data_IF_872506037629
#
_entry.id   IF_872506037629
#
_cell.length_a   1.000
_cell.length_b   1.000
_cell.length_c   1.000
_cell.angle_alpha   90.00
_cell.angle_beta   90.00
_cell.angle_gamma   90.00
#
_symmetry.space_group_name_H-M   'P 1'
#
loop_
_entity.id
_entity.type
_entity.pdbx_description
1 polymer ?
#
# COMPACT_ATOMS: atom_id res chain seq x y z
N UNK A 1 -41.50 85.62 -73.72
CA UNK A 1 -40.55 86.30 -72.52
C UNK A 1 -39.84 84.92 -71.46
N UNK A 2 -38.99 85.14 -71.48
CA UNK A 2 -37.77 84.76 -70.77
C UNK A 2 -37.98 83.11 -70.08
N UNK A 3 -37.29 82.21 -70.49
CA UNK A 3 -35.83 81.51 -70.38
C UNK A 3 -35.78 80.99 -68.67
N UNK A 4 -36.16 79.45 -68.95
CA UNK A 4 -35.84 78.77 -67.79
C UNK A 4 -34.41 77.85 -68.16
N UNK A 5 -33.22 78.11 -67.89
CA UNK A 5 -32.48 76.91 -67.97
C UNK A 5 -32.55 75.48 -67.53
N UNK A 6 -32.74 74.30 -67.65
CA UNK A 6 -32.56 72.93 -67.64
C UNK A 6 -31.20 72.49 -66.30
N UNK A 7 -31.32 71.94 -65.11
CA UNK A 7 -30.17 71.94 -64.56
C UNK A 7 -30.43 70.45 -64.37
N UNK A 8 -29.10 69.54 -64.95
CA UNK A 8 -28.92 68.45 -65.15
C UNK A 8 -28.02 67.97 -63.52
N UNK A 9 -29.04 66.90 -63.02
CA UNK A 9 -28.53 66.61 -62.11
C UNK A 9 -27.76 65.12 -62.18
N UNK A 10 -26.53 65.26 -62.05
CA UNK A 10 -25.21 64.36 -62.20
C UNK A 10 -25.79 62.98 -61.02
N UNK A 11 -26.01 62.01 -60.96
CA UNK A 11 -26.14 61.11 -60.10
C UNK A 11 -24.36 60.59 -60.21
N UNK A 12 -23.84 60.93 -58.52
CA UNK A 12 -22.67 60.24 -58.52
C UNK A 12 -23.04 59.03 -57.80
N UNK A 13 -22.48 58.17 -58.57
CA UNK A 13 -22.79 56.76 -58.29
C UNK A 13 -21.12 56.66 -57.01
N UNK A 14 -21.89 56.93 -56.04
CA UNK A 14 -20.55 56.03 -55.03
C UNK A 14 -21.11 54.65 -54.78
N UNK A 15 -19.75 54.31 -55.37
CA UNK A 15 -18.82 52.73 -55.35
C UNK A 15 -18.17 52.55 -53.67
N UNK A 16 -19.06 51.98 -52.77
CA UNK A 16 -18.30 51.81 -51.67
C UNK A 16 -17.87 50.38 -52.00
N UNK A 17 -16.18 50.74 -51.97
CA UNK A 17 -15.87 49.30 -52.14
C UNK A 17 -15.61 48.81 -50.50
N UNK A 18 -16.87 48.12 -50.75
CA UNK A 18 -16.26 47.48 -49.18
C UNK A 18 -14.96 46.35 -49.14
N UNK A 19 -14.03 47.02 -48.52
CA UNK A 19 -12.76 45.96 -47.97
C UNK A 19 -13.19 45.34 -47.18
N UNK A 20 -13.23 43.98 -47.28
CA UNK A 20 -13.58 43.24 -46.07
C UNK A 20 -11.94 42.41 -46.10
N UNK A 21 -11.96 43.47 -44.47
CA UNK A 21 -10.59 43.19 -43.61
C UNK A 21 -11.08 41.39 -43.50
N UNK A 22 -10.56 40.66 -44.35
CA UNK A 22 -9.88 39.17 -43.90
C UNK A 22 -9.45 39.13 -42.78
N UNK A 23 -9.98 39.43 -41.45
CA UNK A 23 -8.86 38.87 -40.16
C UNK A 23 -8.79 37.19 -40.18
N UNK A 24 -7.98 36.54 -40.39
CA UNK A 24 -7.28 35.20 -40.70
C UNK A 24 -7.96 34.89 -38.82
N UNK A 25 -9.24 34.33 -38.99
CA UNK A 25 -9.85 33.76 -37.72
C UNK A 25 -8.56 32.76 -37.36
N UNK A 26 -8.23 33.11 -36.02
CA UNK A 26 -7.01 32.09 -35.43
C UNK A 26 -7.85 31.03 -34.75
N UNK A 27 -7.82 29.76 -35.98
CA UNK A 27 -8.15 28.53 -34.96
C UNK A 27 -8.39 28.78 -33.37
N UNK A 28 -9.59 28.83 -33.47
CA UNK A 28 -9.62 28.22 -31.73
C UNK A 28 -8.84 27.05 -31.34
N UNK A 29 -7.81 27.24 -30.94
CA UNK A 29 -6.91 26.43 -30.37
C UNK A 29 -7.93 25.74 -29.40
N UNK A 30 -8.81 24.72 -30.10
CA UNK A 30 -9.16 23.75 -29.14
C UNK A 30 -8.29 23.30 -28.08
N UNK A 31 -8.69 24.02 -26.89
CA UNK A 31 -7.44 23.33 -25.62
C UNK A 31 -7.72 21.93 -25.56
N UNK A 32 -7.24 21.44 -25.90
CA UNK A 32 -7.07 19.79 -25.38
C UNK A 32 -6.70 19.64 -23.91
N UNK A 33 -8.31 19.81 -24.18
CA UNK A 33 -8.56 19.14 -22.57
C UNK A 33 -7.74 18.17 -21.97
N UNK A 34 -6.57 18.68 -21.66
CA UNK A 34 -5.78 17.72 -20.99
C UNK A 34 -6.39 16.95 -19.73
N UNK A 35 -7.27 15.37 -20.67
CA UNK A 35 -7.13 15.33 -19.26
C UNK A 35 -6.76 14.53 -18.36
N UNK A 36 -6.66 15.19 -16.88
CA UNK A 36 -5.57 15.17 -15.97
C UNK A 36 -5.80 13.46 -16.20
N UNK A 37 -4.73 12.33 -16.17
CA UNK A 37 -4.74 11.36 -15.72
C UNK A 37 -4.79 11.14 -14.58
N UNK A 38 -6.08 10.80 -14.27
CA UNK A 38 -6.78 10.73 -12.43
C UNK A 38 -5.73 9.29 -11.94
N UNK A 39 -5.08 8.65 -12.96
CA UNK A 39 -4.33 7.61 -12.31
C UNK A 39 -2.58 7.48 -13.32
N UNK A 40 -1.80 7.68 -12.41
CA UNK A 40 -0.15 7.34 -12.75
C UNK A 40 0.06 5.94 -13.38
N UNK A 41 0.23 5.56 -14.63
CA UNK A 41 0.48 4.43 -14.52
C UNK A 41 1.58 3.68 -13.81
N UNK A 42 2.21 4.51 -13.04
CA UNK A 42 3.25 3.93 -11.95
C UNK A 42 2.86 4.68 -10.81
N UNK A 43 2.78 4.25 -9.52
CA UNK A 43 2.82 4.37 -8.03
C UNK A 43 3.65 3.69 -7.20
N UNK A 44 3.45 4.28 -5.68
CA UNK A 44 4.06 3.53 -4.72
C UNK A 44 3.34 1.98 -4.54
N UNK A 45 3.46 1.31 -5.21
CA UNK A 45 3.08 -0.46 -4.74
C UNK A 45 3.26 -0.69 -3.55
N UNK A 46 4.24 -0.79 -3.36
CA UNK A 46 5.00 -0.85 -1.49
C UNK A 46 5.15 0.39 -0.74
N UNK A 47 4.78 0.92 0.00
CA UNK A 47 4.98 2.05 0.70
C UNK A 47 5.40 1.93 2.10
N UNK A 48 6.35 2.86 2.86
CA UNK A 48 7.42 2.65 4.04
C UNK A 48 5.46 1.94 4.91
N UNK A 49 4.27 2.47 4.95
CA UNK A 49 3.45 1.68 5.89
C UNK A 49 3.15 0.53 5.41
N UNK A 50 3.23 -0.05 4.35
CA UNK A 50 3.24 -1.82 3.55
C UNK A 50 4.58 -2.25 4.32
N UNK A 51 5.86 -1.72 4.72
CA UNK A 51 6.65 -2.32 4.88
C UNK A 51 6.89 -2.27 7.35
N UNK A 52 6.76 -1.35 7.67
CA UNK A 52 6.64 -1.09 8.76
C UNK A 52 4.98 -1.17 9.46
N UNK A 53 4.03 -1.78 8.96
CA UNK A 53 2.86 -1.61 9.68
C UNK A 53 1.96 -2.84 9.39
N UNK A 54 2.38 -3.50 8.22
CA UNK A 54 1.92 -4.72 7.69
C UNK A 54 2.28 -6.02 9.26
N UNK A 55 1.62 -6.86 9.17
CA UNK A 55 1.74 -8.30 9.78
C UNK A 55 2.45 -9.05 8.90
N UNK A 56 2.80 -10.17 9.70
CA UNK A 56 3.38 -11.15 9.03
C UNK A 56 3.28 -12.58 10.13
N UNK A 57 3.14 -13.66 9.00
CA UNK A 57 3.40 -15.08 9.98
C UNK A 57 4.60 -15.10 10.41
N UNK A 58 4.85 -15.57 11.92
CA UNK A 58 5.80 -16.41 12.47
C UNK A 58 5.31 -17.69 12.33
N UNK A 59 6.18 -18.23 11.78
CA UNK A 59 6.29 -19.88 11.71
C UNK A 59 6.09 -20.89 13.10
N UNK A 60 5.68 -21.66 12.99
CA UNK A 60 5.60 -22.25 14.82
C UNK A 60 6.70 -23.19 14.81
N UNK A 61 7.03 -23.18 16.05
CA UNK A 61 8.83 -23.78 16.34
C UNK A 61 9.82 -22.78 15.98
N UNK A 62 9.58 -21.65 15.80
CA UNK A 62 11.03 -21.07 15.16
C UNK A 62 10.65 -19.76 16.95
N UNK A 63 12.03 -19.36 17.05
CA UNK A 63 12.13 -18.76 18.37
C UNK A 63 11.55 -17.28 17.99
N UNK A 64 10.84 -16.49 19.45
CA UNK A 64 10.36 -15.10 19.36
C UNK A 64 11.79 -14.60 19.94
N UNK A 65 12.12 -13.60 19.73
CA UNK A 65 12.69 -12.28 20.28
C UNK A 65 12.87 -12.65 21.84
N UNK A 66 14.13 -12.16 22.79
CA UNK A 66 13.94 -11.78 23.84
C UNK A 66 13.95 -10.75 24.74
N UNK A 67 14.04 -9.96 23.64
CA UNK A 67 13.65 -8.47 24.04
C UNK A 67 12.40 -8.43 23.84
N UNK A 68 12.10 -7.68 25.25
CA UNK A 68 10.27 -7.23 25.24
C UNK A 68 10.24 -6.03 26.24
N UNK A 69 9.07 -5.42 26.11
CA UNK A 69 8.66 -3.99 26.75
C UNK A 69 8.05 -5.33 28.11
N UNK A 70 8.59 -4.58 29.35
CA UNK A 70 8.59 -4.57 30.81
C UNK A 70 7.55 -3.50 31.30
N UNK A 71 7.67 -2.17 30.63
CA UNK A 71 7.17 -1.56 31.27
C UNK A 71 6.94 -0.43 30.19
N UNK A 72 6.46 0.89 31.14
CA UNK A 72 6.47 2.42 29.89
C UNK A 72 6.50 3.23 31.12
N UNK A 73 6.45 4.74 30.60
CA UNK A 73 5.47 5.77 31.68
C UNK A 73 4.43 5.38 31.85
N UNK A 74 3.82 6.66 32.64
CA UNK A 74 2.15 6.42 33.13
C UNK A 74 1.36 4.83 32.77
N UNK A 75 2.07 3.79 32.86
CA UNK A 75 1.47 1.99 32.53
C UNK A 75 0.40 2.40 33.45
N UNK A 76 0.28 2.46 34.85
CA UNK A 76 -1.23 2.68 35.68
C UNK A 76 -2.02 3.72 34.77
N UNK A 77 -1.81 4.46 33.91
CA UNK A 77 -3.23 5.18 33.56
C UNK A 77 -3.89 4.42 32.20
N UNK A 78 -2.47 3.89 31.64
CA UNK A 78 -3.08 3.50 29.89
C UNK A 78 -2.68 1.96 30.19
N UNK A 79 -2.71 1.02 29.02
CA UNK A 79 -2.77 0.13 28.50
C UNK A 79 -1.71 -0.20 27.11
N UNK A 80 -1.92 0.55 26.49
CA UNK A 80 -1.60 1.06 25.33
C UNK A 80 -0.88 2.07 24.68
N UNK A 81 0.15 2.47 24.85
CA UNK A 81 1.64 3.14 23.84
C UNK A 81 1.68 3.10 22.53
N UNK A 82 1.57 4.38 22.28
CA UNK A 82 2.02 4.97 20.60
C UNK A 82 2.89 6.38 20.63
N UNK A 83 2.62 6.65 19.83
CA UNK A 83 3.82 7.52 19.41
C UNK A 83 3.77 8.79 20.55
N UNK A 84 5.77 8.91 20.49
CA UNK A 84 5.96 9.42 22.04
C UNK A 84 6.31 9.29 23.60
N UNK A 85 5.60 7.82 24.03
CA UNK A 85 5.58 6.82 24.95
C UNK A 85 6.96 7.00 24.80
N UNK A 86 7.50 6.35 26.40
CA UNK A 86 8.50 6.32 26.38
C UNK A 86 8.32 4.80 27.03
N UNK A 87 8.81 3.97 26.88
CA UNK A 87 9.00 2.27 27.37
C UNK A 87 10.05 1.92 27.64
N UNK A 88 10.06 0.83 28.82
CA UNK A 88 11.14 0.12 29.44
C UNK A 88 11.28 -1.24 28.86
N UNK A 89 12.94 -1.58 28.41
CA UNK A 89 12.94 -2.99 27.45
C UNK A 89 13.98 -3.62 28.71
N UNK A 90 13.62 -4.76 28.60
CA UNK A 90 13.90 -6.18 29.47
C UNK A 90 15.57 -6.32 29.37
N UNK A 91 15.93 -5.71 28.54
CA UNK A 91 17.85 -6.16 28.38
C UNK A 91 18.06 -4.23 28.19
N UNK A 92 19.29 -4.10 28.91
CA UNK A 92 20.20 -3.24 28.86
C UNK A 92 21.36 -3.48 28.15
N UNK A 93 22.68 -1.98 28.78
CA UNK A 93 23.54 -2.06 28.12
C UNK A 93 24.87 -3.50 28.18
N UNK A 94 24.62 -4.09 29.47
CA UNK A 94 25.27 -5.58 29.60
C UNK A 94 24.92 -6.36 28.75
N UNK A 95 24.08 -6.36 28.23
CA UNK A 95 23.33 -7.29 26.93
C UNK A 95 23.27 -6.48 25.60
N UNK A 96 24.69 -5.38 25.47
CA UNK A 96 24.69 -4.89 23.93
C UNK A 96 23.82 -3.89 23.20
N UNK A 97 22.90 -3.62 24.14
CA UNK A 97 22.77 -2.48 23.81
C UNK A 97 22.65 -1.38 23.75
N UNK A 98 22.86 -0.22 22.56
CA UNK A 98 23.34 1.32 22.21
C UNK A 98 22.43 2.21 22.10
N UNK A 99 22.74 3.29 22.96
CA UNK A 99 22.03 4.65 22.75
C UNK A 99 21.48 4.81 20.89
N UNK A 100 20.03 5.24 20.58
CA UNK A 100 20.17 5.58 19.27
C UNK A 100 19.83 4.61 18.55
N UNK A 101 20.62 3.05 19.03
CA UNK A 101 19.79 1.88 18.53
C UNK A 101 18.36 1.96 18.50
N UNK A 102 17.52 1.42 17.27
CA UNK A 102 16.01 1.41 16.76
C UNK A 102 15.94 0.39 16.80
N UNK A 103 14.24 -0.35 17.14
CA UNK A 103 13.58 -1.56 17.18
C UNK A 103 12.23 -1.55 16.42
N UNK A 104 12.02 -2.28 16.08
CA UNK A 104 10.92 -3.18 15.46
C UNK A 104 10.22 -3.63 16.44
N UNK A 105 8.79 -3.09 16.81
CA UNK A 105 8.03 -3.16 17.60
C UNK A 105 7.03 -3.87 17.57
N UNK A 106 6.79 -5.63 18.00
CA UNK A 106 6.09 -6.29 17.03
C UNK A 106 5.14 -7.48 18.21
N UNK A 107 4.11 -7.10 18.14
CA UNK A 107 3.28 -8.22 18.88
C UNK A 107 2.65 -9.50 18.53
N UNK A 108 2.28 -10.38 19.05
CA UNK A 108 1.40 -11.43 19.08
C UNK A 108 0.35 -11.35 18.75
N UNK A 109 -0.87 -11.66 17.86
CA UNK A 109 -2.40 -11.83 18.09
C UNK A 109 -2.56 -13.54 17.36
N UNK A 110 -3.78 -13.55 16.80
CA UNK A 110 -4.34 -14.81 16.40
C UNK A 110 -3.57 -15.91 16.05
N UNK A 111 -3.55 -17.07 16.13
CA UNK A 111 -2.73 -18.40 15.54
C UNK A 111 -3.86 -18.77 14.89
N UNK A 112 -3.02 -19.45 13.03
CA UNK A 112 -3.65 -19.84 12.09
C UNK A 112 -3.01 -20.69 11.72
N UNK A 113 -3.51 -21.96 12.33
CA UNK A 113 -3.08 -23.41 11.89
C UNK A 113 -2.97 -23.42 10.56
N UNK A 114 -2.09 -24.47 9.85
CA UNK A 114 -1.10 -24.58 10.53
C UNK A 114 0.52 -23.47 10.18
N UNK A 115 -0.14 -22.18 9.71
CA UNK A 115 1.03 -21.43 9.14
C UNK A 115 1.23 -20.86 9.76
N UNK A 116 0.84 -21.16 11.36
CA UNK A 116 1.71 -20.19 12.80
C UNK A 116 0.90 -19.33 13.35
N UNK A 117 1.53 -18.18 13.77
CA UNK A 117 0.69 -16.79 14.65
C UNK A 117 1.23 -15.13 13.80
N UNK A 118 -0.18 -14.88 13.53
CA UNK A 118 0.15 -13.44 12.89
C UNK A 118 0.74 -12.87 14.26
N UNK A 119 1.65 -12.14 13.27
CA UNK A 119 2.95 -11.01 14.15
C UNK A 119 2.73 -10.08 13.62
N UNK A 120 2.09 -8.80 14.80
CA UNK A 120 1.55 -7.67 14.01
C UNK A 120 2.79 -6.33 14.04
N UNK A 121 3.72 -5.79 13.33
CA UNK A 121 3.94 -4.77 13.13
C UNK A 121 3.28 -3.60 14.14
N UNK A 122 4.18 -3.42 15.54
CA UNK A 122 3.01 -2.26 16.04
C UNK A 122 3.87 -0.56 15.93
N UNK A 123 5.17 -0.83 15.31
CA UNK A 123 6.17 0.38 15.55
C UNK A 123 7.19 0.29 15.34
N UNK A 124 7.83 1.89 15.68
CA UNK A 124 9.01 1.42 16.65
C UNK A 124 9.66 2.28 17.11
N UNK A 125 10.71 1.46 17.90
CA UNK A 125 10.94 2.79 19.35
C UNK A 125 12.77 3.02 18.92
N UNK A 126 13.27 3.96 19.71
CA UNK A 126 14.77 4.03 19.63
C UNK A 126 15.09 4.38 21.10
N UNK A 127 16.26 4.02 20.94
CA UNK A 127 17.14 3.96 22.85
C UNK A 127 17.06 5.28 22.87
N UNK A 128 16.68 6.03 23.96
CA UNK A 128 17.01 7.44 24.39
C UNK A 128 17.99 7.78 26.01
N UNK A 129 17.86 6.16 26.35
CA UNK A 129 18.63 6.00 28.31
C UNK A 129 18.97 4.49 28.15
N UNK A 130 20.48 4.11 28.82
CA UNK A 130 20.42 2.61 29.36
C UNK A 130 21.01 2.60 30.48
N UNK A 131 20.59 2.09 31.39
CA UNK A 131 20.91 1.50 32.41
C UNK A 131 21.82 0.09 32.14
N UNK A 132 22.31 -0.69 33.42
CA UNK A 132 23.27 -1.84 33.38
C UNK A 132 22.00 -3.23 32.44
N UNK A 133 21.19 -3.02 33.29
CA UNK A 133 19.93 -4.11 32.75
C UNK A 133 18.39 -4.10 32.13
N UNK A 134 18.47 -2.53 31.87
CA UNK A 134 17.44 -1.91 31.13
C UNK A 134 17.60 -0.89 30.48
N UNK A 135 16.99 -0.95 29.29
CA UNK A 135 16.82 0.44 28.10
C UNK A 135 15.70 0.66 28.63
N UNK A 136 15.84 2.43 28.20
CA UNK A 136 14.82 3.22 28.08
C UNK A 136 14.12 3.53 26.52
N UNK A 137 13.67 3.15 25.55
CA UNK A 137 13.10 3.45 24.31
C UNK A 137 12.12 4.49 24.71
N UNK A 138 12.14 5.53 23.62
CA UNK A 138 11.08 6.17 22.93
C UNK A 138 10.20 5.86 21.72
N UNK A 139 9.10 5.43 21.58
CA UNK A 139 8.29 5.06 20.25
C UNK A 139 8.19 6.09 19.29
N UNK A 140 9.06 6.43 18.13
CA UNK A 140 9.29 6.66 17.38
C UNK A 140 8.16 7.25 15.88
N UNK A 141 7.70 5.80 16.10
CA UNK A 141 6.35 5.59 14.63
C UNK A 141 5.17 4.29 15.18
N UNK A 142 4.04 5.02 15.37
CA UNK A 142 2.84 3.62 15.74
C UNK A 142 2.11 3.72 14.49
N UNK A 143 2.49 2.34 14.68
CA UNK A 143 0.90 1.44 13.28
C UNK A 143 0.26 1.34 14.20
N UNK A 144 0.04 0.65 15.23
CA UNK A 144 -0.86 0.22 16.37
C UNK A 144 -0.47 0.58 17.61
N UNK A 145 -0.79 0.31 19.06
CA UNK A 145 -0.63 0.79 20.46
C UNK A 145 0.63 -0.46 20.61
N UNK A 146 1.28 -0.21 21.02
CA UNK A 146 2.07 -1.32 21.93
C UNK A 146 1.91 -1.07 23.08
N UNK A 147 1.88 -3.12 23.82
CA UNK A 147 1.66 -3.42 25.17
C UNK A 147 2.77 -3.75 25.47
N UNK A 148 2.67 -4.31 26.91
CA UNK A 148 3.43 -4.51 27.82
C UNK A 148 3.54 -5.73 27.92
N UNK A 149 4.86 -6.57 27.39
CA UNK A 149 5.31 -8.44 26.62
C UNK A 149 5.23 -7.83 25.34
N UNK A 150 5.11 -7.10 24.24
CA UNK A 150 5.73 -7.25 22.82
C UNK A 150 7.10 -6.95 23.12
N UNK A 151 7.03 -8.04 21.61
CA UNK A 151 8.74 -8.17 20.99
C UNK A 151 9.47 -7.13 20.68
N UNK A 152 11.01 -6.64 20.66
CA UNK A 152 11.17 -6.10 19.86
C UNK A 152 12.31 -7.07 19.09
N UNK A 153 12.19 -6.48 17.48
CA UNK A 153 13.96 -7.05 16.57
C UNK A 153 14.62 -5.94 15.97
N UNK A 154 15.72 -5.53 15.60
CA UNK A 154 16.48 -4.69 15.26
C UNK A 154 15.48 -4.10 14.03
N UNK A 155 15.60 -2.61 13.77
CA UNK A 155 14.72 -2.01 12.80
C UNK A 155 15.51 -2.59 11.87
N UNK A 156 15.43 -2.57 10.59
CA UNK A 156 16.35 -2.78 9.11
C UNK A 156 15.14 -1.96 8.33
N UNK A 157 15.92 -0.65 8.09
CA UNK A 157 15.30 -0.01 6.74
C UNK A 157 14.93 -0.82 5.26
N UNK A 158 13.58 -1.02 5.13
CA UNK A 158 13.20 -1.51 3.68
C UNK A 158 13.27 -0.40 2.80
N UNK A 159 13.04 -0.84 1.44
CA UNK A 159 12.50 0.23 0.29
C UNK A 159 11.47 -0.29 -0.38
N UNK A 160 10.48 0.71 -0.42
CA UNK A 160 9.09 0.96 -1.00
C UNK A 160 9.50 0.33 -2.86
N UNK A 161 8.56 -0.16 -3.13
CA UNK A 161 8.28 -0.32 -4.47
C UNK A 161 7.76 0.77 -5.22
N UNK A 162 7.72 1.23 -6.16
CA UNK A 162 7.15 2.34 -7.19
C UNK A 162 7.24 1.36 -8.39
N UNK A 163 5.73 1.32 -9.09
CA UNK A 163 5.64 0.30 -10.24
C UNK A 163 4.73 0.44 -10.75
N UNK A 164 3.87 -0.48 -11.69
CA UNK A 164 2.42 -0.86 -11.94
C UNK A 164 1.98 -1.93 -12.02
N UNK A 165 0.71 -1.49 -11.13
CA UNK A 165 0.14 -2.57 -11.70
C UNK A 165 -0.13 -3.44 -12.62
N UNK A 166 -0.28 -4.64 -12.54
CA UNK A 166 -0.36 -5.40 -14.05
C UNK A 166 -2.05 -6.00 -14.16
N UNK A 167 -3.01 -5.52 -13.05
CA UNK A 167 -4.35 -5.69 -12.99
C UNK A 167 -4.59 -7.32 -13.06
N UNK A 168 -5.38 -7.76 -13.23
CA UNK A 168 -5.84 -9.33 -12.86
C UNK A 168 -7.15 -9.75 -13.86
N UNK A 169 -7.10 -8.97 -15.10
CA UNK A 169 -7.92 -9.17 -16.08
C UNK A 169 -7.10 -10.43 -17.00
N UNK A 170 -5.36 -10.50 -17.02
CA UNK A 170 -5.05 -11.56 -17.80
C UNK A 170 -4.64 -12.45 -16.87
N UNK A 171 -5.39 -13.77 -17.17
CA UNK A 171 -5.03 -14.73 -16.16
C UNK A 171 -3.77 -15.56 -17.51
N UNK A 172 -2.55 -16.00 -16.64
CA UNK A 172 -1.66 -17.01 -17.34
C UNK A 172 -2.45 -18.46 -17.08
N UNK A 173 -2.90 -19.22 -18.29
CA UNK A 173 -3.25 -20.42 -18.01
C UNK A 173 -2.27 -21.50 -17.68
N UNK A 174 -0.91 -20.79 -17.97
CA UNK A 174 0.26 -21.54 -17.45
C UNK A 174 0.70 -21.45 -16.00
N UNK A 175 0.34 -20.45 -15.56
CA UNK A 175 0.67 -20.40 -14.03
C UNK A 175 0.90 -21.52 -13.40
N UNK A 176 1.74 -22.02 -12.81
CA UNK A 176 2.06 -23.41 -11.89
C UNK A 176 1.77 -23.28 -10.67
N UNK A 177 1.93 -21.90 -9.89
CA UNK A 177 2.27 -21.30 -8.57
C UNK A 177 0.84 -21.03 -8.99
N UNK A 178 0.08 -21.56 -7.71
CA UNK A 178 -1.25 -21.12 -7.15
C UNK A 178 -1.12 -21.58 -5.64
N UNK A 179 -2.14 -20.93 -4.88
CA UNK A 179 -2.14 -21.03 -2.98
C UNK A 179 -3.36 -20.24 -3.16
N UNK A 180 -3.62 -20.20 -1.52
CA UNK A 180 -4.95 -19.53 -0.88
C UNK A 180 -4.36 -18.27 -0.17
N UNK A 181 -5.81 -17.23 0.16
CA UNK A 181 -6.17 -16.28 1.27
C UNK A 181 -5.82 -17.40 1.97
N UNK A 182 -5.07 -17.54 3.34
CA UNK A 182 -5.14 -18.12 4.67
C UNK A 182 -5.78 -17.16 5.74
N UNK A 183 -5.48 -15.91 5.68
CA UNK A 183 -5.63 -14.95 6.81
C UNK A 183 -5.90 -13.44 6.06
N UNK A 184 -6.75 -12.94 6.56
CA UNK A 184 -7.19 -10.97 6.03
C UNK A 184 -7.26 -10.12 7.32
N UNK A 185 -6.11 -9.13 7.45
CA UNK A 185 -5.79 -8.03 7.98
C UNK A 185 -6.81 -7.92 9.37
N UNK A 186 -6.96 -8.15 10.69
CA UNK A 186 -7.63 -7.98 11.89
C UNK A 186 -8.37 -8.70 11.95
N UNK A 187 -8.82 -10.12 11.26
CA UNK A 187 -9.14 -11.20 11.50
C UNK A 187 -11.06 -11.10 11.00
N UNK A 188 -10.51 -9.93 10.01
CA UNK A 188 -12.04 -9.86 9.30
C UNK A 188 -12.47 -10.48 8.14
N UNK A 189 -13.92 -10.82 8.09
CA UNK A 189 -14.46 -11.75 7.22
C UNK A 189 -14.21 -11.65 5.93
N UNK A 190 -13.77 -10.39 5.72
CA UNK A 190 -13.71 -10.03 4.28
C UNK A 190 -12.13 -8.84 4.02
N UNK A 191 -11.59 -8.21 3.21
CA UNK A 191 -10.87 -7.37 3.11
C UNK A 191 -11.15 -7.04 1.54
N UNK A 192 -10.07 -5.87 1.59
CA UNK A 192 -10.49 -4.94 -0.19
C UNK A 192 -9.05 -4.19 -0.55
N UNK A 193 -9.07 -3.34 -1.44
CA UNK A 193 -8.14 -2.67 -1.63
C UNK A 193 -7.27 -1.80 -0.82
N UNK A 194 -5.92 -1.75 -0.64
CA UNK A 194 -5.40 -0.70 0.28
C UNK A 194 -5.00 -1.69 2.09
N UNK A 195 -5.80 -2.75 1.77
CA UNK A 195 -5.47 -3.65 2.53
C UNK A 195 -4.35 -4.87 2.72
N UNK A 196 -4.42 -5.68 4.07
CA UNK A 196 -3.42 -6.58 3.62
C UNK A 196 -3.97 -7.84 4.19
N UNK A 197 -3.24 -8.84 3.61
CA UNK A 197 -3.79 -10.45 3.37
C UNK A 197 -2.55 -11.27 3.94
N UNK A 198 -2.57 -12.55 4.11
CA UNK A 198 -1.73 -13.66 3.93
C UNK A 198 -2.40 -14.75 3.10
N UNK A 199 -1.20 -15.02 2.35
CA UNK A 199 -1.43 -16.11 1.00
C UNK A 199 -0.58 -17.18 1.61
N UNK A 200 -0.95 -18.56 1.37
CA UNK A 200 -0.13 -19.59 1.77
C UNK A 200 1.09 -20.12 0.66
N UNK A 201 2.00 -19.15 0.21
CA UNK A 201 2.36 -19.27 -0.77
C UNK A 201 3.68 -18.29 -0.34
N UNK A 202 5.04 -18.79 -0.19
CA UNK A 202 6.32 -18.66 0.32
C UNK A 202 7.37 -18.83 -0.45
N UNK A 203 8.74 -18.48 0.44
CA UNK A 203 10.02 -18.83 -0.06
C UNK A 203 9.97 -20.57 -0.49
N UNK A 204 9.20 -21.26 0.03
CA UNK A 204 9.39 -22.57 -0.77
C UNK A 204 8.96 -22.96 -1.76
N UNK A 205 7.98 -22.00 -2.04
CA UNK A 205 7.72 -21.86 -3.64
C UNK A 205 8.23 -20.79 -4.69
N UNK A 206 9.33 -20.29 -4.47
CA UNK A 206 10.33 -19.19 -4.97
C UNK A 206 9.47 -17.92 -4.95
N UNK A 207 8.47 -17.30 -3.83
CA UNK A 207 8.00 -16.27 -4.42
C UNK A 207 8.64 -14.86 -3.57
N UNK A 208 8.76 -13.87 -4.24
CA UNK A 208 9.69 -12.76 -3.97
C UNK A 208 9.13 -11.85 -3.59
N UNK A 209 9.26 -10.46 -2.57
CA UNK A 209 9.08 -9.18 -2.74
C UNK A 209 9.06 -8.66 -3.78
N UNK A 210 7.70 -8.17 -3.80
CA UNK A 210 7.34 -7.19 -5.58
C UNK A 210 6.80 -8.09 -6.45
N UNK A 211 6.42 -9.51 -6.35
CA UNK A 211 5.77 -10.44 -6.95
C UNK A 211 4.64 -10.11 -6.94
N UNK A 212 3.84 -10.11 -7.96
CA UNK A 212 2.67 -9.92 -8.36
C UNK A 212 1.69 -10.95 -8.31
N UNK A 213 0.28 -11.11 -7.79
CA UNK A 213 -0.79 -12.13 -7.58
C UNK A 213 -2.19 -11.73 -7.63
N UNK A 214 -3.03 -12.87 -9.04
CA UNK A 214 -3.76 -12.53 -9.38
C UNK A 214 -4.96 -13.45 -8.35
N UNK A 215 -6.00 -12.84 -7.64
CA UNK A 215 -6.97 -13.46 -6.75
C UNK A 215 -8.42 -13.87 -7.17
N UNK A 216 -8.66 -15.25 -7.07
CA UNK A 216 -10.18 -15.77 -7.87
C UNK A 216 -11.24 -16.10 -6.77
N UNK A 217 -12.02 -15.52 -6.93
CA UNK A 217 -12.86 -15.97 -6.40
C UNK A 217 -13.74 -17.45 -6.78
N UNK A 218 -14.86 -17.96 -6.14
CA UNK A 218 -15.25 -19.01 -6.91
C UNK A 218 -16.69 -19.32 -6.08
N UNK A 219 -17.96 -18.32 -6.73
CA UNK A 219 -19.24 -18.22 -6.22
C UNK A 219 -19.68 -19.75 -5.86
N UNK A 220 -19.58 -20.40 -6.56
CA UNK A 220 -19.77 -22.04 -6.44
C UNK A 220 -18.72 -23.23 -6.48
N UNK A 221 -18.46 -24.58 -6.47
CA UNK A 221 -17.33 -25.36 -6.74
C UNK A 221 -17.75 -25.58 -7.94
N UNK A 222 -18.46 -25.75 -8.48
CA UNK A 222 -18.82 -25.98 -9.74
C UNK A 222 -19.04 -25.08 -11.24
N UNK A 223 -18.51 -24.01 -11.03
CA UNK A 223 -18.11 -22.55 -11.39
C UNK A 223 -16.63 -22.04 -11.42
N UNK A 224 -16.65 -21.70 -12.98
CA UNK A 224 -15.78 -20.95 -13.12
C UNK A 224 -14.79 -20.29 -12.27
N UNK A 225 -13.80 -20.28 -12.21
CA UNK A 225 -13.14 -18.92 -10.64
C UNK A 225 -13.15 -17.46 -11.48
N UNK A 226 -13.46 -16.69 -10.77
CA UNK A 226 -13.27 -14.94 -11.45
C UNK A 226 -12.17 -14.61 -11.27
N UNK A 227 -11.61 -14.23 -11.71
CA UNK A 227 -10.63 -12.35 -11.40
C UNK A 227 -10.97 -11.90 -10.51
N UNK A 228 -10.68 -11.59 -9.21
CA UNK A 228 -11.19 -10.50 -8.48
C UNK A 228 -10.91 -9.31 -7.78
N UNK A 229 -9.32 -9.62 -7.87
CA UNK A 229 -8.76 -8.27 -7.81
C UNK A 229 -6.35 -8.75 -8.15
N UNK A 230 -5.94 -7.69 -7.81
CA UNK A 230 -4.53 -8.10 -7.72
C UNK A 230 -3.89 -7.87 -6.85
N UNK A 231 -3.07 -7.96 -6.26
CA UNK A 231 -2.11 -8.17 -4.73
C UNK A 231 -0.65 -7.71 -5.33
N UNK A 232 0.35 -7.54 -4.50
CA UNK A 232 1.53 -7.47 -4.17
C UNK A 232 2.29 -8.30 -3.24
N UNK A 233 2.95 -8.86 -3.04
CA UNK A 233 3.78 -9.26 -2.36
C UNK A 233 4.80 -8.64 -1.51
N UNK A 234 5.28 -8.58 -0.39
CA UNK A 234 5.33 -7.07 0.45
C UNK A 234 6.11 -7.62 1.98
N UNK A 235 6.11 -9.32 2.51
CA UNK A 235 6.69 -9.92 3.52
C UNK A 235 6.62 -11.11 2.93
N UNK A 236 8.19 -12.10 3.10
CA UNK A 236 7.84 -13.40 2.86
C UNK A 236 8.78 -14.18 3.59
N UNK A 237 7.87 -15.36 4.24
CA UNK A 237 8.19 -16.20 4.81
C UNK A 237 8.65 -17.60 4.08
N UNK A 238 8.73 -18.65 4.89
CA UNK A 238 9.14 -19.71 4.39
C UNK A 238 8.07 -20.59 4.04
N UNK A 239 6.66 -20.53 4.88
CA UNK A 239 5.20 -21.33 3.56
C UNK A 239 4.30 -20.26 3.24
N UNK A 240 4.61 -18.96 3.87
CA UNK A 240 3.54 -18.09 3.95
C UNK A 240 4.26 -16.54 3.34
N UNK A 241 3.17 -15.73 2.48
CA UNK A 241 3.52 -14.68 2.31
C UNK A 241 2.65 -13.37 2.90
N UNK A 242 2.81 -12.49 2.72
CA UNK A 242 1.71 -10.98 3.24
C UNK A 242 1.37 -10.11 1.90
N UNK A 243 0.36 -9.89 1.69
CA UNK A 243 0.55 -9.49 0.17
C UNK A 243 -0.20 -8.09 0.74
N UNK A 244 -0.37 -6.84 -0.28
CA UNK A 244 -0.82 -5.78 -0.21
C UNK A 244 -2.17 -5.83 -1.25
N UNK A 245 -3.19 -5.70 -1.11
CA UNK A 245 -4.30 -5.71 -2.05
C UNK A 245 -4.17 -4.50 -3.05
N UNK A 246 -4.02 -4.43 -4.29
CA UNK A 246 -3.76 -3.19 -5.03
C UNK A 246 -5.00 -2.72 -5.59
N UNK A 247 -5.69 -3.49 -6.23
CA UNK A 247 -6.93 -3.33 -6.44
C UNK A 247 -8.20 -4.63 -6.53
N UNK A 248 -9.63 -4.69 -5.98
CA UNK A 248 -10.31 -5.68 -6.56
C UNK A 248 -11.42 -4.66 -6.73
N UNK A 249 -12.32 -5.83 -7.59
CA UNK A 249 -13.69 -5.64 -7.71
C UNK A 249 -15.26 -6.14 -6.88
N UNK A 250 -14.47 -7.56 -5.73
CA UNK A 250 -15.21 -7.82 -5.21
C UNK A 250 -14.37 -7.93 -3.81
N UNK A 251 -15.27 -8.52 -2.53
CA UNK A 251 -14.11 -8.39 -1.13
C UNK A 251 -13.96 -10.10 -1.37
N UNK A 252 -12.29 -9.54 -1.03
CA UNK A 252 -11.31 -11.27 -0.84
C UNK A 252 -11.82 -11.50 0.66
N UNK A 253 -11.08 -13.12 0.55
CA UNK A 253 -11.92 -13.48 2.34
C UNK A 253 -10.54 -14.63 1.93
N UNK A 254 -10.52 -15.38 3.46
CA UNK A 254 -10.07 -16.28 3.66
C UNK A 254 -10.82 -18.12 2.89
N UNK A 255 -9.65 -18.42 1.82
CA UNK A 255 -9.91 -19.61 1.17
C UNK A 255 -10.49 -18.89 -0.46
N UNK A 256 -10.04 -17.67 -0.71
CA UNK A 256 -9.71 -17.33 -2.46
C UNK A 256 -8.64 -17.90 -2.57
N UNK A 257 -8.62 -18.05 -3.89
CA UNK A 257 -8.02 -19.11 -4.81
C UNK A 257 -6.60 -17.59 -5.33
N UNK A 258 -5.30 -17.63 -4.99
CA UNK A 258 -4.34 -17.32 -5.66
C UNK A 258 -3.49 -17.65 -6.77
N UNK A 259 -2.78 -16.69 -7.58
CA UNK A 259 -2.15 -17.26 -9.07
C UNK A 259 -0.88 -16.22 -8.85
N UNK A 260 0.09 -16.56 -8.68
CA UNK A 260 1.48 -15.92 -9.12
C UNK A 260 1.08 -15.70 -10.59
N UNK A 261 1.29 -14.39 -10.44
CA UNK A 261 1.77 -13.98 -12.20
C UNK A 261 3.45 -13.62 -12.89
N UNK A 262 3.49 -14.51 -13.21
CA UNK A 262 5.07 -15.16 -14.02
C UNK A 262 5.66 -14.05 -15.06
N UNK A 263 4.62 -13.43 -15.63
CA UNK A 263 5.01 -12.45 -16.28
C UNK A 263 5.93 -11.33 -15.80
N UNK A 264 7.44 -11.34 -15.46
CA UNK A 264 8.09 -10.12 -15.67
C UNK A 264 8.73 -9.07 -16.76
#
# INVERSE_FOLDING_TARGET
>A
MKNHKGLSLGLLSFAVLAFGLLVPGRPFAQDQIQRAKIFQDTYELISDTDLYCSFYMHEEGKPLPDLRIIGADRMNEKEGFIEQDVIYLSKGQADGIEIGQIFQIIGLEDKVPPYGTVTQRRGRARVIRLEKKVAVAKIERSCWAARVGDYLLPFEEGQGEIGKDKGYDVMDPNASKTGQVVYVDQDYRTTGSGRWASINMGRQQCVQIGDQVTVFHRARPNLPREAVGSMIVIDVRGATSTVKILACRDAIEAGDEVQLNTTR
#
